data_IF_380924417595
#
_entry.id   IF_380924417595
#
_cell.length_a   1.000
_cell.length_b   1.000
_cell.length_c   1.000
_cell.angle_alpha   90.00
_cell.angle_beta   90.00
_cell.angle_gamma   90.00
#
_symmetry.space_group_name_H-M   'P 1'
#
loop_
_entity.id
_entity.type
_entity.pdbx_description
1 polymer ?
#
# COMPACT_ATOMS: atom_id res chain seq x y z
N UNK A 1 12.58 10.16 -3.46
CA UNK A 1 11.70 9.44 -2.45
C UNK A 1 11.96 10.21 -1.03
N UNK A 2 10.60 10.35 -0.48
CA UNK A 2 10.96 10.98 1.31
C UNK A 2 10.27 9.57 1.45
N UNK A 3 10.74 9.57 3.04
CA UNK A 3 10.31 8.35 3.51
C UNK A 3 10.19 8.71 5.09
N UNK A 4 9.21 8.39 5.70
CA UNK A 4 9.20 9.04 7.45
C UNK A 4 8.91 7.48 8.03
N UNK A 5 9.43 7.50 9.24
CA UNK A 5 9.58 6.24 9.65
C UNK A 5 8.24 7.18 10.85
N UNK A 6 7.20 6.09 10.59
CA UNK A 6 6.16 6.09 11.66
C UNK A 6 6.70 5.40 13.01
N UNK A 7 7.60 4.41 12.91
CA UNK A 7 8.13 3.61 14.13
C UNK A 7 8.96 2.82 13.80
N UNK A 8 9.78 1.67 14.75
CA UNK A 8 10.96 0.57 13.86
C UNK A 8 10.74 -0.21 13.08
N UNK A 9 9.18 -0.59 12.90
CA UNK A 9 9.09 -1.54 11.61
C UNK A 9 8.31 -1.11 10.98
N UNK A 10 7.38 0.30 10.20
CA UNK A 10 6.65 0.70 9.93
C UNK A 10 7.34 1.82 9.33
N UNK A 11 7.37 2.15 7.98
CA UNK A 11 7.25 3.47 6.84
C UNK A 11 6.37 3.70 6.47
N UNK A 12 5.88 4.99 5.90
CA UNK A 12 5.33 5.55 4.77
C UNK A 12 6.76 6.17 4.17
N UNK A 13 5.76 6.36 2.91
CA UNK A 13 7.04 6.82 1.42
C UNK A 13 6.08 7.35 0.44
N UNK A 14 6.91 8.21 0.22
CA UNK A 14 6.33 8.76 -1.12
C UNK A 14 7.35 9.10 -1.85
N UNK A 15 7.39 8.65 -4.10
CA UNK A 15 7.57 9.17 -4.58
C UNK A 15 6.79 10.64 -5.65
N UNK A 16 7.86 11.13 -6.00
CA UNK A 16 7.12 12.77 -6.79
C UNK A 16 7.38 12.09 -8.59
N UNK A 17 6.58 12.22 -9.40
CA UNK A 17 6.84 12.58 -10.68
C UNK A 17 7.62 13.82 -10.94
N UNK A 18 9.02 13.34 -11.66
CA UNK A 18 9.99 14.40 -11.71
C UNK A 18 9.67 15.65 -12.03
N UNK A 19 9.83 16.76 -11.68
CA UNK A 19 9.77 17.94 -12.21
C UNK A 19 8.06 18.59 -11.95
N UNK A 20 7.16 17.93 -11.67
CA UNK A 20 6.02 17.92 -11.29
C UNK A 20 5.53 18.63 -10.28
N UNK A 21 6.28 17.70 -9.22
CA UNK A 21 5.29 17.89 -7.40
C UNK A 21 4.74 17.09 -7.44
N UNK A 22 3.44 16.46 -8.25
CA UNK A 22 2.71 15.14 -8.36
C UNK A 22 3.54 14.03 -7.57
N UNK A 23 1.97 13.73 -6.50
CA UNK A 23 2.48 12.37 -6.02
C UNK A 23 2.23 11.06 -7.09
N UNK A 24 3.27 10.16 -7.39
CA UNK A 24 3.65 9.23 -8.28
C UNK A 24 3.53 7.81 -7.60
N UNK A 25 3.68 8.19 -6.64
CA UNK A 25 3.09 6.66 -5.39
C UNK A 25 3.15 6.95 -4.09
N UNK A 26 1.88 6.59 -2.87
CA UNK A 26 1.94 6.55 -1.82
C UNK A 26 2.12 5.05 -1.25
N UNK A 27 3.22 4.58 -0.17
CA UNK A 27 3.68 3.81 0.24
C UNK A 27 3.73 3.53 1.66
N UNK A 28 2.87 2.45 1.95
CA UNK A 28 3.46 2.02 3.68
C UNK A 28 4.30 0.93 3.61
N UNK A 29 5.44 0.66 4.38
CA UNK A 29 6.12 -0.81 4.25
C UNK A 29 6.60 -0.81 5.95
N UNK A 30 5.93 -2.63 5.89
CA UNK A 30 6.44 -3.19 7.22
C UNK A 30 7.59 -4.14 7.00
N UNK A 31 8.07 -4.64 8.60
CA UNK A 31 9.37 -4.49 8.20
C UNK A 31 9.07 -6.20 9.41
N UNK A 32 9.46 -7.38 9.70
CA UNK A 32 8.62 -8.06 10.42
C UNK A 32 9.84 -8.02 11.31
N UNK A 33 9.31 -8.58 12.42
CA UNK A 33 9.71 -8.45 13.70
C UNK A 33 9.64 -9.62 14.35
N UNK A 34 10.72 -10.28 14.81
CA UNK A 34 10.90 -11.32 15.31
C UNK A 34 10.01 -11.15 16.68
N UNK A 35 9.08 -12.39 17.26
CA UNK A 35 9.05 -12.57 18.67
C UNK A 35 7.84 -12.42 18.72
N UNK A 36 7.47 -12.26 20.19
CA UNK A 36 5.48 -12.26 20.72
C UNK A 36 5.13 -10.99 19.91
N UNK A 37 5.48 -10.02 19.60
CA UNK A 37 5.08 -8.82 19.12
C UNK A 37 4.67 -8.71 18.01
N UNK A 38 5.30 -9.64 17.04
CA UNK A 38 5.07 -9.67 15.25
C UNK A 38 4.01 -9.73 14.93
N UNK A 39 2.50 -10.56 15.68
CA UNK A 39 1.72 -10.17 15.80
C UNK A 39 0.76 -8.98 15.45
N UNK A 40 1.77 -8.24 16.11
CA UNK A 40 0.60 -6.88 17.08
C UNK A 40 1.40 -6.03 16.20
N UNK A 41 2.58 -6.17 16.00
CA UNK A 41 3.30 -4.97 14.56
C UNK A 41 2.93 -5.32 13.57
N UNK A 42 2.29 -6.48 13.15
CA UNK A 42 1.50 -6.42 11.81
C UNK A 42 0.34 -6.31 11.53
N UNK A 43 -0.31 -6.62 12.65
CA UNK A 43 -1.87 -5.47 12.68
C UNK A 43 -1.83 -4.27 12.92
N UNK A 44 -1.14 -3.94 13.63
CA UNK A 44 -1.08 -2.30 13.21
C UNK A 44 -0.02 -1.73 11.64
N UNK A 45 0.70 -2.44 11.09
CA UNK A 45 0.97 -2.09 9.20
C UNK A 45 -0.06 -1.87 8.76
N UNK A 46 -1.26 -3.39 8.94
CA UNK A 46 -2.78 -3.66 7.96
C UNK A 46 -3.31 -2.63 8.35
N UNK A 47 -3.11 -2.29 9.70
CA UNK A 47 -4.11 -1.10 9.95
C UNK A 47 -4.25 0.64 9.66
N UNK A 48 -2.87 0.66 9.01
CA UNK A 48 -2.23 1.81 8.61
C UNK A 48 -2.77 1.96 6.79
N UNK A 49 -2.29 0.56 6.28
CA UNK A 49 -2.65 0.10 4.79
C UNK A 49 -3.94 0.40 5.07
N UNK A 50 -4.80 0.12 5.42
CA UNK A 50 -6.62 -0.32 5.29
C UNK A 50 -6.96 1.38 5.58
N UNK A 51 -6.11 2.08 5.97
CA UNK A 51 -6.69 3.70 6.28
C UNK A 51 -6.40 4.39 4.75
N UNK A 52 -5.04 4.11 4.48
CA UNK A 52 -4.25 4.50 3.34
C UNK A 52 -5.65 3.74 1.71
N UNK A 53 -5.69 2.75 2.01
CA UNK A 53 -7.48 2.38 1.26
C UNK A 53 -8.43 3.55 1.47
N UNK A 54 -8.90 3.60 2.50
CA UNK A 54 -10.35 4.54 3.29
C UNK A 54 -9.94 5.97 2.51
N UNK A 55 -8.32 6.77 2.49
CA UNK A 55 -8.17 7.91 2.39
C UNK A 55 -8.24 7.92 0.72
N UNK A 56 -8.00 7.48 -0.05
CA UNK A 56 -8.53 7.17 -1.51
C UNK A 56 -9.51 6.91 -2.24
N UNK A 57 -10.37 5.77 -1.60
CA UNK A 57 -11.73 5.55 -1.61
C UNK A 57 -12.90 6.08 -0.27
N UNK A 58 -13.06 7.12 -0.40
CA UNK A 58 -13.75 7.27 1.08
C UNK A 58 -15.18 6.81 1.10
N UNK A 59 -15.62 6.49 0.14
CA UNK A 59 -17.02 5.31 0.18
C UNK A 59 -16.48 3.99 0.80
N UNK A 60 -15.72 3.79 0.82
CA UNK A 60 -15.44 2.05 1.63
C UNK A 60 -15.60 2.13 3.01
N UNK A 61 -16.41 1.52 3.56
CA UNK A 61 -16.41 1.43 4.92
C UNK A 61 -15.58 0.67 5.52
N UNK A 62 -14.58 0.45 6.76
CA UNK A 62 -13.45 0.00 7.24
C UNK A 62 -13.33 -1.63 7.15
N UNK A 63 -14.74 -1.94 6.94
CA UNK A 63 -14.97 -3.62 6.95
C UNK A 63 -14.54 -3.85 5.22
N UNK A 64 -14.80 -3.09 4.11
CA UNK A 64 -15.01 -3.30 2.80
C UNK A 64 -13.57 -2.85 2.73
N UNK A 65 -12.75 -1.72 3.15
CA UNK A 65 -11.75 -1.60 3.33
C UNK A 65 -10.53 -2.85 3.51
N UNK A 66 -10.87 -3.64 4.26
CA UNK A 66 -10.03 -4.05 5.25
C UNK A 66 -10.22 -5.34 4.08
N UNK A 67 -11.49 -6.02 3.53
CA UNK A 67 -11.61 -6.99 2.70
C UNK A 67 -10.95 -7.05 1.46
N UNK A 68 -11.07 -5.39 0.74
CA UNK A 68 -10.29 -5.00 -0.59
C UNK A 68 -8.14 -5.41 -0.08
N UNK A 69 -8.27 -5.12 0.48
CA UNK A 69 -7.09 -5.02 1.39
C UNK A 69 -6.30 -6.59 1.48
N UNK A 70 -7.17 -7.35 2.05
CA UNK A 70 -6.78 -8.99 1.63
C UNK A 70 -6.94 -9.44 1.02
N UNK A 71 -7.80 -8.98 0.04
CA UNK A 71 -7.72 -9.79 -2.08
C UNK A 71 -6.66 -9.22 -2.04
N UNK A 72 -6.26 -7.95 -2.30
CA UNK A 72 -5.10 -7.76 -2.94
C UNK A 72 -3.64 -8.16 -2.10
N UNK A 73 -3.43 -8.51 -0.72
CA UNK A 73 -2.68 -9.12 0.11
C UNK A 73 -1.81 -10.64 -0.38
N UNK A 74 -3.32 -11.10 -0.84
CA UNK A 74 -3.86 -12.77 -0.61
C UNK A 74 -3.47 -12.78 -2.48
N UNK A 75 -3.59 -12.11 -3.70
CA UNK A 75 -3.36 -12.04 -4.96
C UNK A 75 -1.62 -11.65 -4.97
N UNK A 76 -0.98 -10.82 -3.68
CA UNK A 76 0.57 -10.54 -4.04
C UNK A 76 1.32 -11.13 -3.19
N UNK A 77 0.59 -12.62 -2.66
CA UNK A 77 1.34 -12.69 -1.52
C UNK A 77 2.94 -13.75 -2.29
N UNK A 78 4.01 -13.67 -1.28
CA UNK A 78 5.12 -13.91 -2.06
C UNK A 78 5.51 -13.28 -3.38
N UNK A 79 5.09 -12.39 -4.43
CA UNK A 79 5.48 -12.01 -5.44
C UNK A 79 6.38 -10.10 -5.16
N UNK A 80 7.19 -10.41 -5.65
CA UNK A 80 8.35 -9.05 -5.74
C UNK A 80 7.37 -7.65 -5.70
N UNK A 81 6.15 -8.16 -7.19
CA UNK A 81 5.74 -6.92 -7.52
C UNK A 81 4.21 -7.71 -7.60
N UNK A 82 3.35 -7.25 -7.02
CA UNK A 82 2.06 -7.22 -7.99
C UNK A 82 1.06 -6.33 -7.67
N UNK A 83 0.43 -5.58 -9.20
CA UNK A 83 -0.34 -4.69 -9.29
C UNK A 83 -1.97 -5.03 -10.19
N UNK A 84 -2.84 -4.16 -9.04
CA UNK A 84 -4.53 -4.15 -9.85
C UNK A 84 -4.51 -2.91 -9.82
N UNK A 85 -5.11 -2.27 -10.89
CA UNK A 85 -5.72 -1.46 -11.49
C UNK A 85 -7.52 -1.29 -10.90
N UNK A 86 -7.79 -0.09 -10.63
CA UNK A 86 -8.83 0.34 -10.24
C UNK A 86 -9.48 1.21 -10.27
N UNK A 87 -10.12 1.65 -11.68
CA UNK A 87 -10.92 3.49 -11.86
C UNK A 87 -9.60 3.86 -12.38
N UNK A 88 -9.20 4.82 -11.21
CA UNK A 88 -7.81 6.07 -11.61
C UNK A 88 -7.34 5.64 -10.84
N UNK A 89 -7.05 4.68 -9.77
CA UNK A 89 -5.73 3.59 -9.09
C UNK A 89 -4.96 2.63 -9.24
N UNK A 90 -4.37 2.36 -9.00
CA UNK A 90 -3.67 1.23 -8.96
C UNK A 90 -2.86 0.42 -7.14
N UNK A 91 -3.43 -0.12 -7.39
CA UNK A 91 -2.69 -0.94 -6.04
C UNK A 91 -1.59 -1.76 -6.00
N UNK A 92 -0.61 -1.56 -5.39
CA UNK A 92 0.82 -2.44 -5.59
C UNK A 92 1.31 -2.54 -4.38
N UNK A 93 1.17 -4.24 -3.96
CA UNK A 93 1.79 -5.23 -3.41
C UNK A 93 3.23 -6.14 -3.57
N UNK A 94 3.94 -5.75 -2.68
CA UNK A 94 5.46 -6.20 -2.49
C UNK A 94 5.29 -7.21 -1.23
N UNK A 95 5.78 -8.20 -1.30
CA UNK A 95 5.62 -9.41 -0.46
C UNK A 95 7.40 -10.14 -0.36
N UNK A 96 8.18 -9.40 0.58
CA UNK A 96 9.12 -10.32 0.26
C UNK A 96 9.78 -10.87 1.64
N UNK A 97 8.37 -11.39 2.02
CA UNK A 97 8.87 -12.41 3.56
C UNK A 97 9.33 -11.77 4.58
N UNK A 98 9.82 -12.73 4.81
CA UNK A 98 11.33 -11.70 6.04
C UNK A 98 11.74 -10.40 5.99
N UNK A 99 11.74 -10.12 4.62
CA UNK A 99 12.22 -8.86 4.16
C UNK A 99 10.93 -7.43 4.29
N UNK A 100 10.16 -7.80 4.48
CA UNK A 100 8.54 -7.37 4.36
C UNK A 100 7.85 -7.14 3.56
N UNK A 101 6.67 -5.84 3.71
CA UNK A 101 5.60 -6.34 2.87
C UNK A 101 5.28 -5.18 2.85
N UNK A 102 5.57 -4.09 1.17
CA UNK A 102 5.10 -3.24 1.17
C UNK A 102 3.25 -3.07 0.30
N UNK A 103 2.90 -2.34 0.47
CA UNK A 103 1.67 -1.58 0.27
C UNK A 103 1.63 0.12 -0.19
N UNK A 104 1.35 -0.30 -1.68
CA UNK A 104 1.55 1.29 -2.37
C UNK A 104 0.07 1.38 -3.13
N UNK A 105 -0.52 2.87 -3.02
CA UNK A 105 -1.21 3.47 -4.22
C UNK A 105 -0.98 4.00 -4.99
N UNK A 106 -0.83 4.23 -6.32
CA UNK A 106 -0.28 5.37 -7.18
C UNK A 106 -1.53 5.86 -8.13
N UNK A 107 -2.01 6.67 -8.62
CA UNK A 107 -2.82 7.34 -9.13
C UNK A 107 -2.14 7.10 -10.74
N UNK A 108 -3.10 6.86 -11.47
CA UNK A 108 -3.36 6.10 -12.98
C UNK A 108 -3.77 6.80 -14.03
N UNK A 109 -3.05 7.87 -14.89
CA UNK A 109 -3.56 8.62 -15.64
C UNK A 109 -4.79 7.65 -17.03
N UNK A 110 -5.60 8.20 -16.32
CA UNK A 110 -7.26 7.39 -17.65
C UNK A 110 -7.27 8.15 -18.88
N UNK A 111 -6.18 7.44 -19.79
CA UNK A 111 -6.38 8.17 -21.57
C UNK A 111 -7.76 7.90 -21.36
N UNK A 112 -8.71 8.82 -21.81
CA UNK A 112 -9.51 8.68 -23.17
C UNK A 112 -9.27 8.33 -24.00
N UNK A 113 -9.31 6.76 -24.69
CA UNK A 113 -9.49 6.21 -25.78
C UNK A 113 -10.74 6.72 -26.54
N UNK A 114 -10.06 7.91 -27.25
CA UNK A 114 -11.34 9.21 -28.37
C UNK A 114 -11.62 7.85 -29.24
N UNK A 115 -12.76 7.30 -29.06
CA UNK A 115 -13.89 6.79 -30.28
C UNK A 115 -14.40 8.03 -30.88
#
# INVERSE_FOLDING_TARGET
>A
RAASKINENLYSSTALEQGTGKIKTLQITWLPVPGPEEKAARDKALAYMIALTRFFEPTLTPLQSKKRLDDLLSKGKGSRYSAQAEGALRYVVADNGEKGLTFAIEPVKLALNGS
#
